data_IF_289716670242
#
_entry.id   IF_289716670242
#
_cell.length_a   1.000
_cell.length_b   1.000
_cell.length_c   1.000
_cell.angle_alpha   90.00
_cell.angle_beta   90.00
_cell.angle_gamma   90.00
#
_symmetry.space_group_name_H-M   'P 1'
#
loop_
_entity.id
_entity.type
_entity.pdbx_description
1 polymer ?
#
# COMPACT_ATOMS: atom_id res chain seq x y z
N UNK A 1 -63.47 3.15 -18.53
CA UNK A 1 -62.07 2.64 -18.99
C UNK A 1 -61.93 2.54 -17.28
N UNK A 2 -62.37 1.09 -17.00
CA UNK A 2 -61.61 0.75 -15.77
C UNK A 2 -60.07 0.13 -15.68
N UNK A 3 -59.12 1.27 -14.99
CA UNK A 3 -57.77 0.77 -15.13
C UNK A 3 -58.20 -0.45 -13.82
N UNK A 4 -57.52 -1.71 -14.34
CA UNK A 4 -57.21 -2.97 -13.18
C UNK A 4 -56.29 -2.64 -11.96
N UNK A 5 -57.43 -2.65 -10.64
CA UNK A 5 -56.64 -2.88 -9.44
C UNK A 5 -55.60 -3.34 -9.07
N UNK A 6 -55.17 -4.40 -9.64
CA UNK A 6 -54.10 -5.23 -9.65
C UNK A 6 -52.94 -4.64 -10.22
N UNK A 7 -52.97 -3.69 -11.23
CA UNK A 7 -52.02 -3.35 -11.78
C UNK A 7 -51.48 -1.73 -10.84
N UNK A 8 -52.64 -1.08 -10.15
CA UNK A 8 -52.19 0.24 -9.42
C UNK A 8 -51.51 -0.59 -8.60
N UNK A 9 -51.88 -1.74 -7.59
CA UNK A 9 -50.96 -2.17 -6.80
C UNK A 9 -49.46 -2.73 -7.13
N UNK A 10 -49.40 -2.95 -8.42
CA UNK A 10 -48.32 -3.30 -9.20
C UNK A 10 -46.79 -2.16 -8.96
N UNK A 11 -47.87 -1.19 -9.56
CA UNK A 11 -47.19 0.40 -9.75
C UNK A 11 -46.62 1.19 -8.36
N UNK A 12 -47.71 1.02 -7.44
CA UNK A 12 -47.54 1.53 -6.11
C UNK A 12 -46.34 0.99 -5.55
N UNK A 13 -45.90 -0.57 -5.53
CA UNK A 13 -45.01 -1.38 -5.02
C UNK A 13 -43.53 -1.05 -5.92
N UNK A 14 -43.88 -1.08 -7.54
CA UNK A 14 -42.55 -0.63 -7.75
C UNK A 14 -42.12 0.93 -7.66
N UNK A 15 -43.13 1.64 -6.82
CA UNK A 15 -42.46 3.21 -6.84
C UNK A 15 -42.15 2.98 -5.10
N UNK A 16 -42.55 2.32 -4.57
CA UNK A 16 -42.37 2.25 -3.29
C UNK A 16 -40.55 1.59 -3.01
N UNK A 17 -40.24 0.41 -4.17
CA UNK A 17 -39.19 -0.58 -4.24
C UNK A 17 -38.05 0.78 -4.37
N UNK A 18 -38.46 1.60 -5.34
CA UNK A 18 -37.49 2.73 -6.03
C UNK A 18 -37.10 4.16 -5.29
N UNK A 19 -38.47 4.32 -4.31
CA UNK A 19 -38.17 5.25 -3.23
C UNK A 19 -37.19 4.62 -1.84
N UNK A 20 -37.50 2.90 -1.69
CA UNK A 20 -36.41 3.01 -0.90
C UNK A 20 -35.18 2.87 -1.51
N UNK A 21 -34.66 2.05 -2.62
CA UNK A 21 -33.44 2.46 -3.21
C UNK A 21 -32.76 3.44 -3.76
N UNK A 22 -33.60 4.38 -3.41
CA UNK A 22 -33.23 6.13 -3.49
C UNK A 22 -32.92 6.42 -2.40
N UNK A 23 -33.55 5.95 -1.65
CA UNK A 23 -33.24 6.54 0.24
C UNK A 23 -32.07 5.80 0.34
N UNK A 24 -31.96 4.22 -0.10
CA UNK A 24 -30.53 3.62 0.37
C UNK A 24 -29.28 4.25 -0.24
N UNK A 25 -29.52 4.62 -1.75
CA UNK A 25 -28.24 5.56 -1.93
C UNK A 25 -27.36 6.89 -1.56
N UNK A 26 -28.78 7.34 -1.43
CA UNK A 26 -28.85 8.69 -0.85
C UNK A 26 -28.33 8.72 0.66
N UNK A 27 -28.52 8.31 1.37
CA UNK A 27 -27.68 7.63 2.46
C UNK A 27 -26.48 6.93 2.24
N UNK A 28 -25.96 6.17 1.32
CA UNK A 28 -24.54 5.50 0.81
C UNK A 28 -24.10 6.80 0.37
N UNK A 29 -24.64 8.08 -0.59
CA UNK A 29 -23.71 8.98 -0.65
C UNK A 29 -23.65 10.62 0.48
N UNK A 30 -24.34 10.57 1.23
CA UNK A 30 -24.71 11.46 2.32
C UNK A 30 -23.49 10.98 3.52
N UNK A 31 -23.28 9.83 3.95
CA UNK A 31 -22.26 9.22 4.69
C UNK A 31 -21.12 9.40 3.53
N UNK A 32 -20.41 10.12 3.36
CA UNK A 32 -18.93 10.37 2.87
C UNK A 32 -18.08 8.63 3.08
N UNK A 33 -17.84 7.77 2.16
CA UNK A 33 -16.82 6.68 2.02
C UNK A 33 -15.65 6.47 3.08
N UNK A 34 -17.29 5.29 3.59
CA UNK A 34 -17.14 4.01 4.56
C UNK A 34 -16.32 3.06 3.07
N UNK A 35 -15.29 3.06 3.09
CA UNK A 35 -14.74 1.89 2.16
C UNK A 35 -15.16 0.87 3.47
N UNK A 36 -16.36 -0.01 2.57
CA UNK A 36 -16.65 -1.35 3.05
C UNK A 36 -15.78 -2.12 2.32
N UNK A 37 -15.33 -3.32 2.82
CA UNK A 37 -14.12 -3.86 1.86
C UNK A 37 -15.66 -5.05 1.25
N UNK A 38 -15.42 -5.14 -0.06
CA UNK A 38 -16.57 -6.45 -0.57
C UNK A 38 -16.39 -7.23 0.00
N UNK A 39 -17.36 -7.77 1.03
CA UNK A 39 -17.43 -9.05 1.18
C UNK A 39 -17.38 -10.37 0.37
N UNK A 40 -16.31 -10.64 0.93
CA UNK A 40 -15.82 -11.90 -0.42
C UNK A 40 -16.46 -12.76 0.26
N UNK A 41 -16.94 -13.70 0.09
CA UNK A 41 -17.49 -15.33 1.23
C UNK A 41 -17.02 -16.23 1.22
N UNK A 42 -15.38 -15.70 0.23
CA UNK A 42 -14.88 -16.78 0.59
C UNK A 42 -13.43 -17.01 1.69
N UNK A 43 -13.87 -15.84 2.65
CA UNK A 43 -13.39 -16.01 3.40
C UNK A 43 -13.64 -16.97 5.00
N UNK A 44 -14.79 -16.81 4.71
CA UNK A 44 -15.61 -17.67 5.85
C UNK A 44 -15.83 -18.93 5.94
N UNK A 45 -15.69 -19.41 4.78
CA UNK A 45 -15.48 -21.13 4.57
C UNK A 45 -14.05 -21.53 3.78
N UNK A 46 -13.04 -21.16 4.26
CA UNK A 46 -11.50 -21.67 3.67
C UNK A 46 -11.25 -22.40 4.69
N UNK A 47 -11.77 -23.63 4.20
CA UNK A 47 -10.83 -25.32 4.66
C UNK A 47 -9.21 -25.17 4.41
N UNK A 48 -9.06 -24.53 3.86
CA UNK A 48 -7.36 -24.66 3.59
C UNK A 48 -6.58 -24.83 5.29
N UNK A 49 -5.31 -25.57 4.78
CA UNK A 49 -4.36 -25.79 5.93
C UNK A 49 -4.18 -24.51 6.28
N UNK A 50 -4.11 -24.05 7.80
CA UNK A 50 -3.13 -23.05 7.86
C UNK A 50 -1.73 -22.88 7.92
N UNK A 51 -1.47 -21.52 7.22
CA UNK A 51 -0.23 -20.73 6.48
C UNK A 51 0.77 -21.35 8.27
N UNK A 52 2.03 -21.64 8.06
CA UNK A 52 3.25 -21.45 8.96
C UNK A 52 2.98 -22.36 9.98
N UNK A 53 2.35 -23.93 9.79
CA UNK A 53 2.07 -24.70 10.68
C UNK A 53 3.47 -25.23 10.88
N UNK A 54 4.49 -25.56 11.89
CA UNK A 54 5.33 -26.22 12.28
C UNK A 54 5.25 -27.48 12.28
N UNK A 55 6.39 -28.38 11.95
CA UNK A 55 6.43 -29.67 11.09
C UNK A 55 5.51 -29.89 9.70
N UNK A 56 5.11 -28.84 8.96
CA UNK A 56 4.53 -28.53 7.64
C UNK A 56 5.66 -28.14 6.63
N UNK A 57 6.60 -28.52 5.88
CA UNK A 57 7.02 -27.60 5.24
C UNK A 57 7.19 -28.11 3.17
N UNK A 58 7.13 -27.17 2.69
CA UNK A 58 7.40 -27.62 1.40
C UNK A 58 8.95 -27.64 0.63
N UNK A 59 9.45 -28.30 0.15
CA UNK A 59 10.60 -28.51 -0.46
C UNK A 59 10.63 -28.44 -1.48
N UNK A 60 10.86 -27.17 -2.23
CA UNK A 60 11.09 -27.21 -4.17
C UNK A 60 11.83 -27.26 -3.91
N UNK A 61 12.39 -28.37 -5.24
CA UNK A 61 13.73 -28.33 -6.23
C UNK A 61 13.26 -28.21 -7.80
N UNK A 62 14.80 -28.21 -8.24
CA UNK A 62 15.00 -27.61 -9.36
C UNK A 62 14.72 -29.04 -10.54
N UNK A 63 14.96 -29.25 -11.44
CA UNK A 63 14.78 -29.82 -12.78
C UNK A 63 15.59 -30.88 -12.54
N UNK A 64 16.78 -30.76 -11.53
CA UNK A 64 17.88 -31.85 -11.73
C UNK A 64 17.72 -32.31 -10.36
N UNK A 65 16.67 -32.16 -9.41
CA UNK A 65 16.21 -32.36 -8.46
C UNK A 65 16.58 -31.78 -7.35
N UNK A 66 17.76 -30.79 -7.12
CA UNK A 66 18.36 -30.20 -6.35
C UNK A 66 17.51 -29.01 -5.35
N UNK A 67 17.90 -28.79 -4.50
CA UNK A 67 16.81 -28.44 -3.37
C UNK A 67 17.60 -26.38 -3.74
N UNK A 68 16.59 -25.93 -3.98
CA UNK A 68 16.35 -24.51 -4.01
C UNK A 68 15.69 -23.94 -3.03
N UNK A 69 14.64 -23.89 -2.32
CA UNK A 69 14.11 -23.85 -1.34
C UNK A 69 13.25 -24.38 -0.75
N UNK A 70 13.17 -23.99 0.81
CA UNK A 70 12.04 -25.05 1.97
C UNK A 70 11.87 -23.91 2.44
N UNK A 71 9.84 -23.98 3.11
CA UNK A 71 8.83 -23.29 3.80
C UNK A 71 8.52 -23.95 4.26
N UNK A 72 7.84 -23.20 5.29
CA UNK A 72 6.49 -24.23 5.95
C UNK A 72 4.67 -23.19 5.79
N UNK A 73 4.99 -23.60 4.08
CA UNK A 73 3.81 -23.19 3.75
C UNK A 73 3.68 -24.17 2.55
N UNK A 74 2.29 -24.74 2.28
CA UNK A 74 2.35 -25.63 1.02
C UNK A 74 2.09 -24.87 -0.26
N UNK A 75 3.33 -25.55 -1.06
CA UNK A 75 3.10 -24.59 -2.37
C UNK A 75 2.43 -25.03 -3.64
N UNK A 76 2.14 -24.39 -4.18
CA UNK A 76 0.78 -24.65 -5.26
C UNK A 76 1.53 -24.66 -6.52
N UNK A 77 0.81 -24.72 -7.84
CA UNK A 77 1.46 -24.67 -9.00
C UNK A 77 1.15 -23.27 -9.32
N UNK A 78 2.38 -23.05 -9.84
CA UNK A 78 2.31 -21.47 -10.89
C UNK A 78 3.11 -20.60 -9.53
N UNK A 79 2.83 -20.75 -8.28
CA UNK A 79 3.98 -20.26 -7.23
C UNK A 79 5.06 -19.65 -7.75
N UNK A 80 6.00 -18.73 -7.41
CA UNK A 80 6.91 -18.53 -8.22
C UNK A 80 8.26 -18.18 -6.97
N UNK A 81 9.44 -17.88 -7.18
CA UNK A 81 10.47 -17.85 -6.53
C UNK A 81 11.92 -17.06 -7.43
N UNK A 82 12.46 -16.22 -6.55
CA UNK A 82 13.19 -14.88 -7.32
C UNK A 82 14.11 -15.23 -6.13
N UNK A 83 15.44 -15.60 -6.58
CA UNK A 83 16.72 -15.42 -5.19
C UNK A 83 17.50 -14.14 -5.77
N UNK A 84 18.14 -14.00 -4.66
CA UNK A 84 19.32 -12.30 -4.64
C UNK A 84 19.98 -12.18 -5.56
N UNK A 85 20.68 -13.16 -6.53
CA UNK A 85 21.32 -13.43 -7.60
C UNK A 85 20.62 -13.01 -8.86
N UNK A 86 19.29 -13.28 -9.26
CA UNK A 86 18.34 -12.68 -10.26
C UNK A 86 17.56 -14.31 -10.27
N UNK A 87 17.63 -15.35 -9.96
CA UNK A 87 17.27 -16.12 -10.33
C UNK A 87 15.88 -16.81 -10.15
N UNK A 88 15.05 -16.72 -11.21
CA UNK A 88 13.52 -17.13 -11.44
C UNK A 88 13.18 -18.38 -11.60
N UNK A 89 12.48 -18.93 -11.08
CA UNK A 89 11.84 -19.86 -10.88
C UNK A 89 10.40 -19.90 -10.42
N UNK A 90 9.61 -20.94 -11.59
CA UNK A 90 8.22 -21.37 -10.98
C UNK A 90 7.73 -22.74 -10.97
N UNK A 91 7.38 -22.54 -10.05
CA UNK A 91 6.55 -24.04 -8.93
C UNK A 91 5.65 -24.64 -10.55
N UNK A 92 6.05 -25.71 -10.96
CA UNK A 92 5.00 -26.91 -12.10
C UNK A 92 4.38 -27.90 -11.14
N UNK A 93 4.57 -28.17 -10.74
CA UNK A 93 4.40 -29.81 -10.11
C UNK A 93 4.65 -29.59 -8.35
N UNK A 94 3.55 -30.05 -7.86
CA UNK A 94 3.71 -30.17 -6.27
C UNK A 94 2.87 -31.74 -5.80
N UNK A 95 3.58 -32.16 -5.17
CA UNK A 95 3.48 -34.23 -4.90
C UNK A 95 3.73 -33.77 -3.24
N UNK A 96 2.98 -33.91 -2.36
CA UNK A 96 2.91 -33.73 -1.36
C UNK A 96 3.41 -32.70 -0.44
N UNK A 97 4.80 -32.73 0.32
CA UNK A 97 5.18 -31.85 0.89
C UNK A 97 6.94 -31.20 -0.36
N UNK A 98 6.87 -31.84 -1.49
CA UNK A 98 7.73 -31.62 -2.68
C UNK A 98 7.23 -30.98 -3.74
N UNK A 99 8.14 -29.73 -4.13
CA UNK A 99 7.36 -29.27 -5.00
C UNK A 99 8.84 -28.84 -6.47
N UNK A 100 8.05 -29.04 -7.89
CA UNK A 100 9.23 -29.07 -8.44
C UNK A 100 9.09 -27.83 -9.23
N UNK A 101 10.07 -26.99 -9.18
CA UNK A 101 10.05 -25.78 -10.27
C UNK A 101 10.96 -25.48 -11.17
N UNK A 102 10.35 -25.26 -12.58
CA UNK A 102 11.13 -25.09 -13.55
C UNK A 102 12.11 -23.44 -14.13
N UNK A 103 13.20 -23.75 -13.93
CA UNK A 103 14.27 -21.92 -14.43
C UNK A 103 13.76 -21.77 -15.52
N UNK A 104 13.69 -19.95 -15.21
CA UNK A 104 12.86 -19.60 -16.40
C UNK A 104 13.52 -18.39 -16.53
N UNK A 105 14.67 -18.53 -15.81
CA UNK A 105 16.30 -17.35 -16.37
C UNK A 105 16.54 -16.25 -15.42
N UNK A 106 17.34 -15.21 -15.58
CA UNK A 106 17.52 -14.24 -15.11
C UNK A 106 16.75 -13.19 -14.93
N UNK A 107 15.80 -12.15 -13.73
CA UNK A 107 15.26 -11.80 -13.69
C UNK A 107 16.12 -10.40 -13.94
N UNK A 108 15.62 -9.53 -15.46
CA UNK A 108 16.32 -8.42 -15.63
C UNK A 108 16.49 -7.48 -14.99
N UNK A 109 14.71 -7.17 -13.79
CA UNK A 109 14.80 -6.10 -12.77
C UNK A 109 15.74 -6.43 -11.66
N UNK A 110 15.88 -7.45 -10.98
CA UNK A 110 16.70 -7.62 -10.08
C UNK A 110 18.10 -7.73 -10.54
N UNK A 111 18.36 -7.27 -11.71
CA UNK A 111 19.90 -7.46 -12.11
C UNK A 111 20.10 -5.87 -12.05
N UNK A 112 18.99 -5.02 -12.60
CA UNK A 112 19.48 -3.92 -12.82
C UNK A 112 19.34 -2.92 -11.65
N UNK A 113 18.52 -3.69 -11.11
CA UNK A 113 18.39 -2.95 -9.18
C UNK A 113 20.27 -3.49 -8.22
N UNK A 114 20.26 -4.58 -8.75
CA UNK A 114 21.34 -4.67 -7.90
C UNK A 114 23.05 -3.71 -8.76
N UNK A 115 22.95 -3.88 -9.81
CA UNK A 115 23.51 -2.73 -10.53
C UNK A 115 23.50 -1.29 -9.99
N UNK A 116 22.15 -0.72 -9.93
CA UNK A 116 21.98 0.69 -9.51
C UNK A 116 22.68 0.91 -8.28
N UNK A 117 21.89 0.11 -7.05
CA UNK A 117 22.57 0.38 -5.70
C UNK A 117 23.72 0.31 -5.55
N UNK A 118 24.66 -1.06 -5.90
CA UNK A 118 26.26 -1.01 -6.44
C UNK A 118 27.21 0.35 -6.59
N UNK A 119 26.73 1.25 -7.93
CA UNK A 119 26.51 2.12 -7.72
C UNK A 119 26.58 3.41 -6.52
N UNK A 120 25.41 2.86 -6.17
CA UNK A 120 24.88 4.07 -5.41
C UNK A 120 25.57 4.02 -4.14
N UNK A 121 26.37 3.10 -3.41
CA UNK A 121 26.83 2.66 -1.84
C UNK A 121 28.23 3.23 -2.52
N UNK A 122 29.07 3.75 -3.13
CA UNK A 122 30.24 4.48 -3.43
C UNK A 122 30.07 5.84 -2.90
N UNK A 123 28.73 6.66 -2.86
CA UNK A 123 27.97 7.93 -2.81
C UNK A 123 26.95 8.57 -1.46
N UNK A 124 26.83 7.48 -0.79
CA UNK A 124 25.46 7.64 0.25
C UNK A 124 26.44 7.87 1.39
N UNK A 125 27.23 7.51 2.08
CA UNK A 125 28.54 7.65 3.15
C UNK A 125 28.61 9.47 3.67
N UNK A 126 28.22 10.26 2.60
CA UNK A 126 28.19 11.67 2.89
C UNK A 126 26.83 12.42 3.83
N UNK A 127 25.54 12.33 3.55
CA UNK A 127 24.91 13.49 3.69
C UNK A 127 23.28 12.42 4.04
N UNK A 128 23.25 12.62 5.28
CA UNK A 128 21.93 12.27 6.26
C UNK A 128 21.44 13.40 7.36
N UNK A 129 21.07 14.48 6.35
CA UNK A 129 20.56 15.82 7.04
C UNK A 129 19.36 16.80 6.05
N UNK A 130 18.37 15.84 5.86
CA UNK A 130 16.88 16.62 6.04
C UNK A 130 15.51 15.88 6.19
N UNK A 131 15.39 16.60 7.56
CA UNK A 131 14.11 15.15 8.53
C UNK A 131 13.23 15.15 7.60
N UNK A 132 13.00 14.17 6.64
CA UNK A 132 11.40 13.50 6.34
C UNK A 132 10.77 13.33 7.16
N UNK A 133 9.31 14.37 7.40
CA UNK A 133 8.33 13.64 8.33
C UNK A 133 7.60 12.59 7.73
N UNK A 134 8.74 11.23 7.39
CA UNK A 134 8.13 10.35 6.90
C UNK A 134 7.59 8.80 7.82
N UNK A 135 6.41 8.54 8.24
CA UNK A 135 5.93 7.57 8.97
C UNK A 135 5.94 5.85 8.57
N UNK A 136 6.50 5.23 9.16
CA UNK A 136 6.12 3.47 8.90
C UNK A 136 5.63 3.39 9.87
N UNK A 137 5.02 1.67 9.06
CA UNK A 137 3.74 1.07 10.13
C UNK A 137 4.38 -0.30 10.18
N UNK A 138 4.39 -0.51 11.42
CA UNK A 138 5.27 -2.49 11.85
C UNK A 138 3.95 -2.83 12.63
N UNK A 139 3.43 -3.91 12.29
CA UNK A 139 2.37 -5.11 12.69
C UNK A 139 2.72 -6.60 12.92
N UNK A 140 2.16 -7.49 12.80
CA UNK A 140 2.05 -8.99 13.24
C UNK A 140 0.52 -9.15 12.58
N UNK A 141 0.43 -10.61 11.65
CA UNK A 141 -0.62 -10.99 11.17
C UNK A 141 -0.76 -12.52 12.57
N UNK A 142 0.34 -12.70 12.37
CA UNK A 142 0.71 -13.84 13.28
C UNK A 142 1.34 -13.89 14.73
N UNK A 143 0.82 -12.99 15.55
CA UNK A 143 1.09 -12.72 16.74
C UNK A 143 1.94 -13.35 18.37
N UNK A 144 1.55 -14.93 18.12
CA UNK A 144 1.78 -15.81 18.68
C UNK A 144 3.09 -16.01 17.77
N UNK A 145 3.87 -16.09 17.19
CA UNK A 145 5.05 -16.71 16.53
C UNK A 145 6.45 -16.39 17.10
N UNK A 146 7.48 -18.00 17.04
CA UNK A 146 8.40 -17.34 18.44
C UNK A 146 9.36 -18.50 18.26
N UNK A 147 10.56 -17.97 18.80
CA UNK A 147 11.85 -18.51 18.72
C UNK A 147 11.83 -19.34 19.65
N UNK A 148 12.40 -20.77 19.24
CA UNK A 148 12.48 -22.27 20.14
C UNK A 148 13.90 -21.73 21.03
N UNK A 149 14.92 -21.48 20.76
CA UNK A 149 16.48 -21.23 21.61
C UNK A 149 15.99 -19.93 22.34
N UNK A 150 15.28 -19.12 22.06
CA UNK A 150 15.63 -18.17 22.74
C UNK A 150 14.04 -17.24 23.76
N UNK A 151 12.96 -18.26 23.53
CA UNK A 151 11.75 -18.00 23.99
C UNK A 151 11.21 -19.28 24.62
N UNK A 152 11.88 -20.38 24.24
CA UNK A 152 11.87 -21.69 24.70
C UNK A 152 10.57 -22.57 23.92
N UNK A 153 9.80 -22.17 23.21
CA UNK A 153 8.94 -22.83 22.44
C UNK A 153 8.29 -21.84 21.13
N UNK A 154 8.11 -22.48 19.89
CA UNK A 154 8.14 -21.36 18.73
C UNK A 154 6.56 -21.42 18.69
N UNK A 155 5.82 -21.28 19.68
CA UNK A 155 4.44 -20.41 20.37
C UNK A 155 4.12 -20.16 21.07
N UNK A 156 3.74 -18.83 21.80
CA UNK A 156 3.28 -17.69 22.51
C UNK A 156 2.50 -17.33 22.53
N UNK A 157 1.19 -17.11 22.26
CA UNK A 157 0.02 -16.87 22.21
C UNK A 157 -0.15 -15.81 22.85
N UNK A 158 -0.67 -14.94 21.75
CA UNK A 158 -0.74 -13.53 21.97
C UNK A 158 0.33 -12.61 22.41
N UNK A 159 1.80 -13.05 22.77
CA UNK A 159 2.62 -12.70 22.86
C UNK A 159 4.14 -13.19 22.55
N UNK A 160 3.99 -13.69 21.60
CA UNK A 160 5.14 -14.42 20.74
C UNK A 160 6.61 -13.69 20.50
N UNK A 161 7.57 -14.08 20.37
CA UNK A 161 9.17 -13.66 20.15
C UNK A 161 8.98 -12.47 19.08
N UNK A 162 8.12 -12.96 17.87
CA UNK A 162 7.60 -11.80 17.00
C UNK A 162 7.79 -10.70 16.94
N UNK A 163 7.38 -9.72 18.66
CA UNK A 163 7.03 -8.64 18.67
C UNK A 163 8.38 -8.12 19.02
N UNK A 164 9.39 -8.67 19.43
CA UNK A 164 10.93 -8.27 19.68
C UNK A 164 11.40 -7.49 18.26
N UNK A 165 11.26 -9.20 17.44
CA UNK A 165 12.21 -8.55 15.61
C UNK A 165 10.91 -7.38 15.39
N UNK A 166 9.58 -7.33 15.52
CA UNK A 166 8.90 -6.50 15.06
C UNK A 166 9.75 -5.01 15.71
N UNK A 167 9.82 -5.16 16.87
CA UNK A 167 10.39 -3.83 17.31
C UNK A 167 11.59 -3.66 17.14
N UNK A 168 12.56 -4.04 16.76
CA UNK A 168 13.83 -4.29 16.26
C UNK A 168 13.97 -3.15 14.96
N UNK A 169 13.13 -3.60 13.94
CA UNK A 169 12.75 -2.83 13.17
C UNK A 169 12.02 -1.82 13.34
N UNK A 170 11.30 -1.20 14.74
CA UNK A 170 10.79 0.03 14.86
C UNK A 170 12.03 0.96 15.32
N UNK A 171 12.79 0.14 16.26
CA UNK A 171 13.92 1.20 16.57
C UNK A 171 14.72 1.71 16.11
N UNK A 172 14.92 0.56 15.06
CA UNK A 172 16.11 0.65 13.63
C UNK A 172 15.80 2.14 13.05
N UNK A 173 14.23 2.49 12.53
CA UNK A 173 14.49 3.51 11.98
C UNK A 173 13.77 4.55 12.55
N UNK A 174 13.35 4.41 13.70
CA UNK A 174 13.37 5.65 14.81
C UNK A 174 14.75 6.05 15.41
N UNK A 175 15.84 5.59 15.68
CA UNK A 175 16.95 5.71 15.71
C UNK A 175 17.56 6.21 14.29
N UNK A 176 17.28 6.58 13.49
CA UNK A 176 17.53 7.18 12.01
C UNK A 176 17.00 8.14 11.44
N UNK A 177 16.13 8.62 12.71
CA UNK A 177 14.88 9.74 12.64
C UNK A 177 13.76 9.73 12.01
N UNK A 178 13.17 8.57 12.08
CA UNK A 178 11.61 8.08 11.25
C UNK A 178 10.54 8.45 12.23
N UNK A 179 9.89 8.58 11.82
CA UNK A 179 8.99 7.97 12.86
C UNK A 179 8.20 6.52 12.67
N UNK A 180 7.85 5.83 13.14
CA UNK A 180 7.04 4.53 13.67
C UNK A 180 5.41 4.24 14.31
N UNK A 181 4.53 3.89 13.79
CA UNK A 181 3.82 3.57 14.60
C UNK A 181 3.90 2.28 13.95
N UNK A 182 4.40 0.90 15.41
CA UNK A 182 4.48 -0.21 15.47
C UNK A 182 3.13 -0.55 16.79
N UNK A 183 2.29 -1.58 16.11
CA UNK A 183 0.93 -1.77 17.06
C UNK A 183 0.99 -3.61 16.77
N UNK A 184 1.02 -3.75 18.44
CA UNK A 184 0.93 -5.00 18.81
C UNK A 184 -0.65 -5.34 19.37
N UNK A 185 -1.27 -5.22 19.05
CA UNK A 185 -2.69 -5.89 18.87
C UNK A 185 -2.62 -7.16 17.92
N UNK A 186 -3.20 -8.32 19.06
CA UNK A 186 -2.86 -9.87 18.84
C UNK A 186 -4.33 -10.05 18.21
N UNK A 187 -3.42 -11.13 17.06
CA UNK A 187 -4.06 -11.56 16.01
C UNK A 187 -4.41 -13.11 15.95
N UNK A 188 -4.43 -13.48 17.30
CA UNK A 188 -4.69 -14.85 17.55
C UNK A 188 -5.70 -15.42 17.42
N UNK A 189 -6.39 -16.26 17.48
CA UNK A 189 -5.34 -17.67 17.13
C UNK A 189 -4.40 -17.90 15.79
N UNK A 190 -3.50 -18.77 15.59
CA UNK A 190 -2.51 -19.06 14.35
C UNK A 190 -3.59 -19.56 13.43
N UNK A 191 -4.27 -19.06 12.54
CA UNK A 191 -4.84 -19.16 11.45
C UNK A 191 -4.70 -18.51 10.33
N UNK A 192 -5.53 -19.09 9.41
CA UNK A 192 -5.78 -18.01 8.01
C UNK A 192 -6.54 -16.89 8.54
N UNK A 193 -7.72 -16.86 9.45
CA UNK A 193 -8.60 -15.74 9.73
C UNK A 193 -7.60 -14.50 10.12
N UNK A 194 -6.46 -15.02 10.78
CA UNK A 194 -5.60 -14.16 11.24
C UNK A 194 -5.04 -12.87 10.91
N UNK A 195 -5.13 -13.68 9.02
CA UNK A 195 -5.21 -11.90 8.29
C UNK A 195 -6.32 -11.31 8.01
N UNK A 196 -7.32 -11.77 8.47
CA UNK A 196 -8.68 -11.04 8.13
C UNK A 196 -9.14 -10.19 9.58
N UNK A 197 -7.94 -10.50 10.69
CA UNK A 197 -8.50 -10.09 11.98
C UNK A 197 -7.11 -8.74 12.01
N UNK A 198 -5.92 -9.22 11.93
CA UNK A 198 -5.10 -8.02 11.17
C UNK A 198 -5.41 -7.15 10.46
N UNK A 199 -6.33 -7.23 9.06
CA UNK A 199 -6.49 -6.62 8.49
C UNK A 199 -7.32 -4.99 9.06
N UNK A 200 -7.73 -5.27 10.17
CA UNK A 200 -8.31 -3.73 11.21
C UNK A 200 -7.51 -3.04 11.44
N UNK A 201 -6.17 -3.86 11.87
CA UNK A 201 -4.78 -3.03 12.35
C UNK A 201 -4.20 -2.43 11.10
N UNK A 202 -3.88 -2.92 10.33
CA UNK A 202 -3.38 -2.70 9.11
C UNK A 202 -4.00 -1.18 8.38
N UNK A 203 -5.46 -1.84 8.23
CA UNK A 203 -6.34 -0.45 7.93
C UNK A 203 -6.14 0.88 8.72
N UNK A 204 -6.48 0.40 10.04
CA UNK A 204 -6.42 1.61 10.93
C UNK A 204 -4.64 2.19 10.94
N UNK A 205 -3.54 1.55 10.74
CA UNK A 205 -2.22 2.35 10.84
C UNK A 205 -2.42 2.95 8.97
N UNK A 206 -3.20 2.40 7.88
CA UNK A 206 -3.00 3.05 6.85
C UNK A 206 -3.91 4.61 6.87
N UNK A 207 -4.36 4.76 7.85
CA UNK A 207 -5.12 5.97 7.96
C UNK A 207 -4.01 6.79 8.50
N UNK A 208 -2.89 6.77 8.83
CA UNK A 208 -2.14 7.42 9.60
C UNK A 208 -0.95 8.06 8.30
N UNK A 209 -1.37 7.19 7.11
CA UNK A 209 -0.51 7.58 5.55
C UNK A 209 0.34 7.21 5.72
N UNK A 210 1.12 6.13 5.99
CA UNK A 210 2.16 5.92 6.54
C UNK A 210 3.59 5.39 4.91
N UNK A 211 4.19 5.77 4.77
CA UNK A 211 5.25 5.25 3.64
C UNK A 211 5.67 3.67 3.33
N UNK A 212 5.65 3.34 4.18
CA UNK A 212 5.35 1.75 3.73
C UNK A 212 4.61 1.07 5.08
N UNK A 213 3.93 -0.24 5.18
CA UNK A 213 3.66 -0.65 6.09
C UNK A 213 4.32 -2.53 6.06
N UNK A 214 4.67 -2.97 7.26
CA UNK A 214 5.85 -3.84 7.47
C UNK A 214 4.55 -5.02 8.15
N UNK A 215 4.46 -6.32 7.58
CA UNK A 215 4.26 -7.39 8.20
C UNK A 215 5.48 -8.66 8.60
N UNK A 216 5.69 -8.74 10.07
CA UNK A 216 6.42 -9.04 10.45
C UNK A 216 6.37 -10.77 10.64
N UNK A 217 6.95 -11.36 10.55
CA UNK A 217 6.91 -12.93 10.75
C UNK A 217 8.15 -13.73 10.82
N UNK A 218 7.93 -15.36 10.99
CA UNK A 218 9.40 -16.36 10.77
C UNK A 218 8.69 -17.64 10.41
N UNK A 219 9.43 -17.77 9.07
CA UNK A 219 9.20 -19.33 8.81
C UNK A 219 9.51 -20.68 10.17
N UNK A 220 8.44 -21.49 9.40
CA UNK A 220 8.70 -22.80 10.23
C UNK A 220 9.42 -24.15 9.94
N UNK A 221 10.74 -23.90 9.24
CA UNK A 221 11.58 -24.87 8.36
C UNK A 221 12.15 -25.11 9.59
N UNK A 222 12.35 -26.39 9.93
CA UNK A 222 13.42 -26.86 11.02
C UNK A 222 14.52 -26.98 11.11
N UNK A 223 15.54 -27.01 9.97
CA UNK A 223 16.83 -26.98 9.87
C UNK A 223 17.13 -25.36 9.94
N UNK A 224 17.53 -24.59 11.21
CA UNK A 224 18.05 -23.12 11.00
C UNK A 224 18.68 -22.54 10.27
N UNK A 225 19.97 -23.74 9.57
CA UNK A 225 21.00 -23.32 8.77
C UNK A 225 20.18 -22.99 7.62
N UNK A 226 19.32 -23.11 7.22
CA UNK A 226 18.56 -22.67 5.77
C UNK A 226 18.44 -21.39 5.66
N UNK A 227 18.21 -20.94 7.42
CA UNK A 227 18.21 -19.34 7.31
C UNK A 227 19.46 -18.63 7.70
N UNK A 228 20.38 -20.00 8.50
CA UNK A 228 21.09 -18.83 9.05
C UNK A 228 21.96 -18.46 8.65
N UNK A 229 23.08 -16.99 8.59
CA UNK A 229 24.31 -17.13 8.09
C UNK A 229 25.26 -15.98 8.62
N UNK A 230 26.33 -15.45 8.22
CA UNK A 230 27.37 -15.26 9.09
C UNK A 230 27.68 -13.85 7.86
N UNK A 231 27.32 -12.97 9.02
CA UNK A 231 27.55 -11.24 7.88
C UNK A 231 28.35 -10.14 8.53
N UNK A 232 29.24 -9.79 8.51
CA UNK A 232 30.57 -9.19 9.44
C UNK A 232 30.72 -9.99 10.35
N UNK A 233 31.08 -11.17 10.60
CA UNK A 233 31.74 -12.01 11.93
C UNK A 233 30.38 -12.72 12.63
N UNK A 234 29.08 -11.36 12.32
CA UNK A 234 28.05 -11.93 13.46
C UNK A 234 26.94 -13.25 13.01
N UNK A 235 26.18 -14.09 13.36
CA UNK A 235 25.40 -15.01 12.89
C UNK A 235 24.23 -14.09 13.02
N UNK A 236 23.49 -14.17 12.00
CA UNK A 236 22.29 -13.53 11.55
C UNK A 236 21.35 -14.56 10.56
N UNK A 237 20.09 -14.60 11.09
CA UNK A 237 19.11 -15.06 10.11
C UNK A 237 18.67 -14.11 8.74
N UNK A 238 18.69 -14.88 7.53
CA UNK A 238 18.40 -14.55 6.64
C UNK A 238 16.86 -14.03 6.71
N UNK A 239 16.19 -13.09 5.88
CA UNK A 239 14.83 -12.69 5.79
C UNK A 239 14.31 -13.55 4.22
N UNK A 240 13.47 -13.94 4.23
CA UNK A 240 12.35 -14.22 2.83
C UNK A 240 11.04 -13.14 3.03
N UNK A 241 10.68 -12.45 1.47
CA UNK A 241 10.17 -11.66 1.39
C UNK A 241 8.81 -12.58 0.75
N UNK A 242 7.78 -12.46 1.30
CA UNK A 242 6.38 -12.75 0.50
C UNK A 242 5.67 -12.00 -0.14
N UNK A 243 4.97 -12.42 -1.79
CA UNK A 243 4.01 -11.73 -1.83
C UNK A 243 2.91 -12.76 -2.50
N UNK A 244 1.86 -11.87 -2.31
CA UNK A 244 0.57 -12.52 -2.74
C UNK A 244 0.68 -12.58 -3.97
N UNK A 245 0.08 -13.85 -4.76
CA UNK A 245 -0.79 -14.34 -5.88
C UNK A 245 -1.95 -13.98 -6.30
N UNK A 246 -2.53 -13.25 -5.53
CA UNK A 246 -3.97 -12.95 -5.30
C UNK A 246 -3.86 -11.20 -4.65
N UNK A 247 -3.24 -10.58 -4.53
CA UNK A 247 -2.77 -9.28 -4.81
C UNK A 247 -3.38 -8.44 -5.42
N UNK A 248 -4.51 -7.74 -6.20
CA UNK A 248 -4.72 -6.86 -7.41
C UNK A 248 -3.55 -6.00 -7.82
N UNK A 249 -2.50 -5.31 -6.40
CA UNK A 249 -1.44 -5.01 -6.65
C UNK A 249 -0.05 -5.72 -6.77
N UNK A 250 0.01 -6.95 -6.84
CA UNK A 250 1.33 -7.45 -7.06
C UNK A 250 2.24 -7.07 -7.24
N UNK A 251 2.11 -6.02 -8.99
CA UNK A 251 3.30 -5.54 -9.50
C UNK A 251 4.10 -4.69 -9.07
N UNK A 252 3.15 -3.44 -7.85
CA UNK A 252 4.35 -2.61 -7.47
C UNK A 252 4.44 -2.94 -6.19
N UNK A 253 3.81 -4.00 -5.03
CA UNK A 253 4.71 -4.73 -3.99
C UNK A 253 5.90 -5.86 -4.28
N UNK A 254 5.48 -6.34 -5.59
CA UNK A 254 7.06 -6.95 -6.10
C UNK A 254 8.19 -6.22 -6.42
N UNK A 255 7.51 -5.11 -7.32
CA UNK A 255 8.72 -4.17 -7.51
C UNK A 255 9.45 -3.51 -6.42
N UNK A 256 8.71 -3.00 -5.23
CA UNK A 256 9.32 -2.54 -4.07
C UNK A 256 9.55 -3.89 -3.52
N UNK A 257 9.52 -5.24 -3.51
CA UNK A 257 10.09 -6.31 -2.56
C UNK A 257 11.82 -6.94 -3.57
N UNK A 258 11.53 -6.26 -4.62
CA UNK A 258 12.83 -6.42 -5.28
C UNK A 258 13.94 -5.29 -5.29
N UNK A 259 13.60 -3.97 -5.26
CA UNK A 259 14.49 -3.17 -4.66
C UNK A 259 14.63 -3.20 -3.42
N UNK A 260 13.67 -3.52 -2.24
CA UNK A 260 14.48 -3.86 -1.08
C UNK A 260 15.62 -5.23 -0.82
N UNK A 261 15.29 -5.99 -2.06
CA UNK A 261 16.02 -7.01 -1.51
C UNK A 261 17.30 -6.73 -2.52
N UNK A 262 17.24 -5.84 -3.08
CA UNK A 262 19.05 -5.04 -4.05
C UNK A 262 19.71 -4.88 -3.10
N UNK A 263 18.59 -3.67 -2.43
CA UNK A 263 19.37 -2.36 -1.51
C UNK A 263 20.05 -3.34 -0.45
N UNK A 264 19.11 -4.02 0.27
CA UNK A 264 19.12 -4.65 1.65
C UNK A 264 20.50 -5.58 1.36
N UNK A 265 20.61 -6.11 0.18
CA UNK A 265 21.74 -7.22 -0.06
C UNK A 265 23.13 -6.87 -0.59
N UNK A 266 22.91 -5.44 -1.01
CA UNK A 266 24.06 -4.24 -1.02
C UNK A 266 25.16 -3.88 0.05
N UNK A 267 23.74 -3.43 0.96
CA UNK A 267 24.53 -3.19 2.35
C UNK A 267 24.53 -3.92 3.15
N UNK A 268 23.93 -5.29 3.12
CA UNK A 268 24.58 -5.82 3.98
C UNK A 268 24.55 -7.80 2.81
N UNK A 269 25.35 -8.12 2.39
CA UNK A 269 25.44 -8.92 1.28
C UNK A 269 24.83 -10.86 2.04
N UNK A 270 23.75 -10.69 1.33
CA UNK A 270 22.89 -11.92 1.54
C UNK A 270 21.53 -12.04 2.55
N UNK A 271 21.87 -10.74 3.16
CA UNK A 271 20.66 -10.50 4.43
C UNK A 271 18.77 -10.91 3.70
N UNK A 272 18.88 -10.86 2.32
CA UNK A 272 17.72 -10.98 2.08
C UNK A 272 17.97 -12.27 0.72
N UNK A 273 17.23 -13.63 0.80
CA UNK A 273 17.74 -14.98 0.61
C UNK A 273 16.89 -14.64 -0.89
N UNK A 274 15.39 -14.74 -0.60
CA UNK A 274 14.88 -14.43 -1.81
C UNK A 274 13.63 -13.50 -1.41
N UNK A 275 12.62 -13.75 -2.54
CA UNK A 275 10.82 -13.11 -3.17
C UNK A 275 10.23 -14.63 -3.00
N UNK A 276 9.35 -15.10 -2.34
CA UNK A 276 8.70 -16.33 -2.47
C UNK A 276 7.23 -15.28 -3.09
N UNK A 277 6.26 -15.67 -4.18
CA UNK A 277 5.12 -15.48 -4.57
C UNK A 277 4.34 -16.73 -4.64
N UNK A 278 3.86 -16.67 -3.35
CA UNK A 278 2.53 -17.47 -3.13
C UNK A 278 1.30 -17.42 -3.01
N UNK A 279 0.46 -18.59 -3.02
CA UNK A 279 -0.84 -18.28 -2.67
C UNK A 279 -1.48 -17.61 -1.56
N UNK A 280 -1.97 -16.36 -1.93
CA UNK A 280 -2.94 -15.13 -1.18
C UNK A 280 -2.50 -14.07 -1.35
N UNK A 281 -2.99 -13.05 -0.53
CA UNK A 281 -2.80 -11.34 -0.92
C UNK A 281 -1.96 -10.96 0.51
N UNK A 282 -2.20 -11.15 2.05
CA UNK A 282 -1.73 -10.93 3.14
C UNK A 282 -1.72 -9.79 3.27
N UNK A 283 -2.55 -8.94 3.01
CA UNK A 283 -3.13 -7.62 3.10
C UNK A 283 -2.26 -6.47 2.47
N UNK A 284 -1.68 -6.81 1.53
CA UNK A 284 -0.66 -6.42 0.62
C UNK A 284 -1.81 -5.11 -0.24
N UNK A 285 -2.77 -5.08 -0.97
CA UNK A 285 -3.40 -4.68 -1.64
C UNK A 285 -3.72 -3.03 -0.61
N UNK A 286 -3.69 -2.98 0.32
CA UNK A 286 -3.80 -1.80 1.07
C UNK A 286 -2.73 -0.74 0.92
N UNK A 287 -1.37 -1.26 -0.10
CA UNK A 287 -0.73 -0.07 -0.67
C UNK A 287 0.60 -0.58 -1.18
N UNK A 288 0.98 -0.02 -2.51
CA UNK A 288 2.07 -0.72 -3.50
C UNK A 288 3.19 -0.55 -2.39
N UNK A 289 3.31 -0.39 -1.27
CA UNK A 289 4.68 -0.18 -0.40
C UNK A 289 4.26 -1.57 0.78
N UNK A 290 3.18 -2.16 0.64
CA UNK A 290 3.04 -2.89 1.49
C UNK A 290 4.03 -4.63 1.56
N UNK A 291 4.52 -5.06 2.55
CA UNK A 291 5.89 -6.25 2.33
C UNK A 291 5.38 -6.76 3.70
N UNK A 292 5.33 -8.55 3.76
CA UNK A 292 5.78 -9.35 4.11
C UNK A 292 6.80 -9.57 4.57
N UNK A 293 7.48 -10.07 5.80
CA UNK A 293 9.01 -10.57 5.53
C UNK A 293 8.86 -11.91 6.82
N UNK A 294 9.71 -12.33 6.67
CA UNK A 294 9.62 -14.00 7.52
C UNK A 294 11.39 -13.39 8.01
N UNK A 295 11.43 -13.49 9.20
CA UNK A 295 12.58 -13.40 9.74
C UNK A 295 12.76 -14.67 10.24
N UNK A 296 13.81 -15.57 9.45
CA UNK A 296 14.32 -16.66 9.94
C UNK A 296 13.07 -17.62 9.63
N UNK A 297 13.68 -18.86 10.48
CA UNK A 297 12.91 -19.98 11.10
C UNK A 297 12.70 -19.94 12.63
N UNK A 298 11.42 -20.62 13.22
CA UNK A 298 11.03 -20.79 14.50
C UNK A 298 12.26 -21.28 15.05
N UNK A 299 13.67 -21.55 14.15
CA UNK A 299 15.03 -23.00 15.30
C UNK A 299 15.65 -21.94 15.04
N UNK A 300 16.21 -20.79 14.55
CA UNK A 300 17.22 -19.50 14.63
C UNK A 300 17.13 -19.20 16.03
N UNK A 301 17.71 -18.35 16.49
CA UNK A 301 17.87 -17.53 17.61
C UNK A 301 17.04 -16.29 17.52
N UNK A 302 16.18 -15.69 18.16
CA UNK A 302 15.16 -14.42 18.20
C UNK A 302 16.39 -13.72 17.85
N UNK A 303 17.68 -13.47 18.37
CA UNK A 303 18.67 -12.42 18.47
C UNK A 303 19.30 -12.39 16.71
N UNK A 304 19.26 -13.49 16.64
CA UNK A 304 19.49 -14.04 14.91
C UNK A 304 18.49 -13.06 14.05
N UNK A 305 17.39 -13.42 14.36
CA UNK A 305 16.16 -12.99 13.47
C UNK A 305 16.32 -11.20 13.75
N UNK A 306 16.17 -10.80 14.64
CA UNK A 306 16.99 -9.23 15.36
C UNK A 306 17.67 -8.24 14.63
N UNK A 307 18.93 -9.30 14.14
CA UNK A 307 20.48 -8.85 13.60
C UNK A 307 20.05 -8.69 12.13
N UNK A 308 19.27 -10.01 11.53
CA UNK A 308 19.14 -9.74 10.07
C UNK A 308 17.57 -8.73 9.89
N UNK A 309 16.71 -8.56 10.95
CA UNK A 309 15.35 -7.22 10.92
C UNK A 309 16.21 -5.71 10.78
N UNK A 310 17.22 -5.69 11.93
CA UNK A 310 17.86 -4.31 11.66
C UNK A 310 18.95 -4.31 10.94
N UNK A 311 19.73 -5.46 10.07
CA UNK A 311 20.31 -4.65 9.00
C UNK A 311 19.38 -4.46 7.27
N UNK A 312 18.49 -5.35 7.23
CA UNK A 312 17.22 -4.93 6.27
C UNK A 312 16.43 -3.15 6.59
N UNK A 313 15.91 -3.24 8.11
CA UNK A 313 15.54 -1.94 8.14
C UNK A 313 16.80 -0.65 7.46
N UNK A 314 17.66 -1.10 7.33
CA UNK A 314 19.02 0.83 6.58
C UNK A 314 18.69 0.57 5.29
N UNK A 315 17.73 -0.19 4.57
CA UNK A 315 17.90 -0.16 2.99
C UNK A 315 15.94 0.51 2.92
N UNK A 316 15.24 0.93 4.09
CA UNK A 316 14.04 0.82 4.11
C UNK A 316 14.14 2.62 3.53
N UNK A 317 14.92 3.87 4.19
CA UNK A 317 14.80 4.85 3.43
C UNK A 317 15.60 5.08 1.89
N UNK A 318 16.43 4.14 2.01
CA UNK A 318 17.05 4.45 0.41
C UNK A 318 16.27 4.52 -0.38
N UNK A 319 15.38 2.64 -0.70
CA UNK A 319 14.19 2.40 -1.90
C UNK A 319 13.28 3.34 -1.73
N UNK A 320 13.15 4.10 -0.48
CA UNK A 320 11.59 4.74 -0.23
C UNK A 320 12.01 6.90 -0.64
N UNK A 321 13.61 6.45 -1.06
CA UNK A 321 13.51 7.99 -1.73
C UNK A 321 14.27 9.13 -0.19
N UNK A 322 13.77 8.56 0.75
CA UNK A 322 14.03 9.15 1.91
C UNK A 322 15.07 9.68 2.60
N UNK A 323 16.28 9.05 1.77
CA UNK A 323 17.79 9.53 1.67
C UNK A 323 17.99 10.87 1.25
N UNK A 324 19.19 11.42 1.20
CA UNK A 324 19.43 12.75 0.30
C UNK A 324 20.15 11.85 -1.10
N UNK A 325 20.32 11.17 -0.91
CA UNK A 325 21.28 10.52 -1.95
C UNK A 325 21.25 9.42 -2.89
N UNK A 326 19.30 9.49 -3.17
CA UNK A 326 18.71 8.56 -3.85
C UNK A 326 18.01 9.53 -5.30
N UNK A 327 18.67 9.37 -6.23
CA UNK A 327 17.78 9.32 -7.37
C UNK A 327 16.81 8.16 -7.39
N UNK A 328 15.71 8.08 -8.91
CA UNK A 328 14.58 7.80 -8.55
C UNK A 328 15.22 6.05 -9.36
N UNK A 329 14.95 4.94 -8.42
CA UNK A 329 15.04 3.78 -9.13
C UNK A 329 14.72 3.60 -10.48
N UNK A 330 15.38 2.80 -11.33
CA UNK A 330 14.59 2.48 -12.66
C UNK A 330 13.85 1.97 -12.83
N UNK A 331 12.86 2.65 -13.53
CA UNK A 331 11.70 1.98 -13.44
C UNK A 331 11.33 0.76 -14.17
N UNK A 332 10.51 -0.13 -13.74
CA UNK A 332 10.42 -1.60 -13.91
C UNK A 332 10.60 -1.55 -15.97
N UNK A 333 11.04 -2.70 -16.17
CA UNK A 333 11.36 -2.77 -17.91
C UNK A 333 9.98 -1.89 -18.76
N UNK A 334 9.74 -1.87 -19.20
CA UNK A 334 8.73 -1.52 -19.77
C UNK A 334 8.40 -2.72 -21.07
N UNK A 335 7.67 -3.59 -21.34
CA UNK A 335 7.18 -4.19 -22.07
C UNK A 335 6.92 -4.07 -23.01
N UNK A 336 7.69 -3.93 -24.26
CA UNK A 336 7.47 -3.02 -25.40
C UNK A 336 5.95 -3.25 -26.02
N UNK A 337 5.18 -1.75 -25.52
CA UNK A 337 3.92 -1.31 -26.02
C UNK A 337 4.27 -0.16 -26.77
N UNK A 338 3.92 -0.41 -27.85
CA UNK A 338 4.66 0.96 -28.43
C UNK A 338 4.40 2.28 -27.70
N UNK A 339 5.66 3.09 -27.49
CA UNK A 339 5.16 4.21 -26.93
C UNK A 339 4.77 5.48 -27.95
N UNK A 340 3.36 5.42 -27.27
CA UNK A 340 2.48 6.59 -28.03
C UNK A 340 1.18 6.69 -27.75
N UNK A 341 0.65 7.52 -26.67
CA UNK A 341 0.10 8.77 -26.56
C UNK A 341 -0.98 8.36 -25.66
N UNK A 342 -1.04 9.09 -24.38
CA UNK A 342 -2.24 9.42 -23.51
C UNK A 342 -4.00 9.25 -23.99
N UNK A 343 -4.06 8.97 -25.02
CA UNK A 343 -5.54 8.30 -26.06
C UNK A 343 -6.35 7.38 -25.20
N UNK A 344 -6.30 6.75 -24.47
CA UNK A 344 -6.77 5.74 -23.93
C UNK A 344 -7.96 6.13 -22.84
N UNK A 345 -7.49 7.61 -21.90
CA UNK A 345 -7.91 8.20 -20.95
C UNK A 345 -9.08 9.17 -21.36
N UNK A 346 -8.66 9.82 -22.19
CA UNK A 346 -9.69 10.48 -23.20
C UNK A 346 -10.91 10.14 -24.23
N UNK A 347 -10.58 8.37 -24.07
CA UNK A 347 -11.18 7.65 -25.43
C UNK A 347 -12.34 6.74 -24.33
N UNK A 348 -11.68 6.85 -22.98
CA UNK A 348 -12.53 5.97 -22.24
C UNK A 348 -13.71 6.74 -21.39
N UNK A 349 -13.14 8.49 -21.19
CA UNK A 349 -14.23 9.59 -21.08
C UNK A 349 -14.64 9.75 -21.99
N UNK A 350 -14.64 10.07 -23.50
CA UNK A 350 -14.93 10.21 -24.55
C UNK A 350 -16.74 9.43 -24.60
N UNK A 351 -16.23 7.90 -24.36
CA UNK A 351 -17.43 6.82 -24.42
C UNK A 351 -18.14 6.94 -23.09
N UNK A 352 -17.67 7.11 -22.04
CA UNK A 352 -18.54 7.74 -20.47
C UNK A 352 -19.17 8.53 -20.64
N UNK A 353 -18.90 9.93 -21.20
CA UNK A 353 -19.84 10.73 -21.72
C UNK A 353 -20.74 10.73 -22.79
N UNK A 354 -20.45 10.04 -23.96
CA UNK A 354 -21.11 9.54 -24.93
C UNK A 354 -22.17 8.72 -24.71
N UNK A 355 -22.07 7.67 -23.13
CA UNK A 355 -23.32 6.74 -23.48
C UNK A 355 -23.94 7.66 -22.03
N UNK A 356 -23.13 8.72 -21.15
CA UNK A 356 -24.16 9.53 -20.52
C UNK A 356 -24.88 10.36 -21.28
N UNK A 357 -24.71 11.03 -22.33
CA UNK A 357 -25.36 11.75 -23.02
C UNK A 357 -26.83 11.35 -23.31
N UNK A 358 -26.04 9.99 -24.25
CA UNK A 358 -27.19 8.94 -25.00
C UNK A 358 -28.11 8.02 -24.26
N UNK A 359 -27.91 7.78 -22.56
CA UNK A 359 -28.59 7.15 -21.72
C UNK A 359 -29.44 8.64 -21.35
N UNK A 360 -29.41 9.25 -20.92
CA UNK A 360 -30.04 10.88 -20.40
C UNK A 360 -30.89 11.20 -21.82
N UNK A 361 -30.69 11.08 -22.88
CA UNK A 361 -31.57 11.56 -23.87
C UNK A 361 -32.67 10.27 -24.04
N UNK A 362 -32.01 9.09 -24.05
CA UNK A 362 -33.10 8.03 -24.06
C UNK A 362 -34.20 8.29 -22.87
N UNK A 363 -33.13 8.26 -21.53
CA UNK A 363 -34.38 8.60 -20.38
C UNK A 363 -35.17 9.71 -20.78
N UNK A 364 -35.03 10.76 -21.11
CA UNK A 364 -35.41 12.36 -21.04
C UNK A 364 -37.00 11.44 -22.33
N UNK A 365 -36.20 11.08 -23.68
CA UNK A 365 -37.52 10.57 -24.38
C UNK A 365 -38.64 10.12 -23.54
N UNK A 366 -38.32 8.88 -23.33
CA UNK A 366 -38.97 7.67 -22.06
C UNK A 366 -40.11 8.22 -21.66
N UNK A 367 -39.21 9.41 -20.24
CA UNK A 367 -39.96 10.21 -19.65
C UNK A 367 -41.16 11.34 -20.03
N UNK A 368 -40.80 11.55 -21.03
CA UNK A 368 -41.27 13.04 -21.62
C UNK A 368 -42.51 12.44 -22.17
N UNK A 369 -42.57 11.01 -23.12
CA UNK A 369 -43.84 10.87 -23.97
C UNK A 369 -44.04 10.78 -25.20
N UNK A 370 -42.50 11.50 -25.61
CA UNK A 370 -42.28 11.79 -26.95
C UNK A 370 -41.75 12.89 -27.20
N UNK A 371 -40.86 13.00 -28.88
CA UNK A 371 -40.05 13.87 -29.15
C UNK A 371 -40.29 15.21 -29.01
N UNK A 372 -41.56 15.67 -29.36
CA UNK A 372 -42.52 17.20 -28.69
C UNK A 372 -41.93 17.47 -27.36
N UNK A 373 -42.50 16.94 -26.35
CA UNK A 373 -42.45 17.34 -24.80
C UNK A 373 -41.13 17.02 -24.64
N UNK A 374 -39.85 16.27 -25.03
CA UNK A 374 -38.46 16.04 -24.80
C UNK A 374 -38.04 17.29 -25.14
N UNK A 375 -37.84 17.83 -26.43
CA UNK A 375 -37.67 19.35 -26.82
C UNK A 375 -37.73 20.38 -25.79
N UNK A 376 -39.58 20.42 -25.87
CA UNK A 376 -39.92 21.43 -24.49
C UNK A 376 -39.00 21.90 -23.28
N UNK A 377 -38.77 20.23 -22.60
CA UNK A 377 -38.03 20.08 -21.29
C UNK A 377 -36.45 20.92 -21.60
N UNK A 378 -35.95 20.34 -22.67
CA UNK A 378 -34.85 20.65 -23.45
C UNK A 378 -34.46 22.47 -22.98
N UNK A 379 -35.28 22.48 -23.91
CA UNK A 379 -35.32 24.08 -24.32
C UNK A 379 -35.61 25.12 -22.85
N UNK A 380 -36.25 24.64 -22.00
CA UNK A 380 -36.51 25.28 -20.29
C UNK A 380 -35.32 25.33 -19.17
N UNK A 381 -34.29 24.10 -19.85
CA UNK A 381 -33.54 24.17 -19.14
C UNK A 381 -32.46 25.52 -18.86
N UNK A 382 -31.88 25.69 -19.94
CA UNK A 382 -31.29 26.83 -20.00
C UNK A 382 -31.44 28.08 -19.68
N UNK A 383 -32.67 28.34 -19.40
CA UNK A 383 -33.74 29.30 -18.71
C UNK A 383 -33.54 29.43 -17.26
N UNK A 384 -33.63 28.19 -16.83
CA UNK A 384 -33.37 28.06 -15.46
C UNK A 384 -32.05 27.99 -14.68
N UNK A 385 -31.12 27.85 -15.35
CA UNK A 385 -29.66 28.39 -15.05
C UNK A 385 -28.86 29.52 -14.85
N UNK A 386 -30.07 29.77 -15.82
CA UNK A 386 -29.46 31.51 -15.95
C UNK A 386 -29.81 32.41 -14.84
N UNK A 387 -31.16 32.04 -14.30
CA UNK A 387 -31.72 32.49 -13.02
C UNK A 387 -31.06 32.03 -11.65
N UNK A 388 -30.23 31.17 -11.86
CA UNK A 388 -29.59 30.17 -10.11
C UNK A 388 -28.16 31.20 -10.07
N UNK A 389 -27.30 31.49 -11.34
CA UNK A 389 -26.05 32.09 -11.37
C UNK A 389 -26.64 33.57 -11.17
N UNK A 390 -26.38 34.29 -10.03
CA UNK A 390 -26.82 35.73 -10.43
C UNK A 390 -26.18 36.66 -11.26
N UNK A 391 -26.43 38.36 -11.27
CA UNK A 391 -26.00 38.88 -12.68
C UNK A 391 -24.45 39.56 -11.76
N UNK A 392 -23.86 38.82 -13.60
CA UNK A 392 -21.62 39.47 -13.47
C UNK A 392 -22.00 40.72 -13.17
N UNK A 393 -21.22 41.12 -12.05
CA UNK A 393 -20.65 42.22 -11.95
C UNK A 393 -18.97 42.44 -13.01
N UNK A 394 -18.99 43.17 -13.59
CA UNK A 394 -18.46 43.92 -14.33
C UNK A 394 -16.85 44.00 -13.67
N UNK A 395 -15.74 43.06 -14.38
CA UNK A 395 -14.51 43.47 -13.81
C UNK A 395 -13.98 44.36 -14.13
N UNK A 396 -13.42 45.59 -13.22
CA UNK A 396 -12.74 47.23 -13.84
C UNK A 396 -11.13 46.62 -13.93
N UNK A 397 -10.64 47.16 -15.35
CA UNK A 397 -9.52 46.61 -15.73
C UNK A 397 -8.51 47.76 -14.79
N UNK A 398 -7.38 47.07 -14.27
CA UNK A 398 -6.30 47.52 -13.47
C UNK A 398 -5.30 47.76 -14.58
N UNK A 399 -5.43 49.44 -14.68
CA UNK A 399 -4.06 50.29 -15.29
C UNK A 399 -3.55 50.83 -14.79
N UNK A 400 -1.76 50.04 -14.34
CA UNK A 400 -0.60 50.66 -13.95
C UNK A 400 -0.21 52.35 -14.32
N UNK A 401 0.40 53.09 -13.45
CA UNK A 401 0.62 54.51 -13.01
C UNK A 401 2.01 55.27 -14.39
N UNK A 402 1.00 56.65 -14.63
CA UNK A 402 2.54 57.40 -15.34
C UNK A 402 2.18 58.30 -14.55
N UNK A 403 3.14 58.74 -14.03
CA UNK A 403 4.14 59.79 -13.39
C UNK A 403 3.43 61.25 -13.73
N UNK A 404 3.30 62.34 -13.23
CA UNK A 404 4.15 63.38 -13.09
C UNK A 404 3.61 64.49 -12.08
N UNK A 405 4.25 65.50 -11.19
CA UNK A 405 3.91 66.12 -10.41
C UNK A 405 3.17 67.54 -10.53
N UNK A 406 2.98 67.81 -8.75
CA UNK A 406 3.11 69.42 -8.78
C UNK A 406 2.60 70.00 -7.61
N UNK A 407 3.46 70.43 -6.65
CA UNK A 407 2.62 71.38 -5.88
C UNK A 407 2.60 71.06 -4.47
N UNK A 408 3.07 71.11 -3.39
CA UNK A 408 3.29 72.19 -2.31
C UNK A 408 2.27 71.77 -1.16
N UNK A 409 2.48 70.76 0.28
CA UNK A 409 2.87 71.83 1.14
C UNK A 409 2.61 70.85 2.74
N UNK A 410 3.78 71.08 3.60
CA UNK A 410 3.73 70.17 4.97
C UNK A 410 3.61 71.63 5.95
N UNK A 411 3.13 71.55 6.89
CA UNK A 411 3.69 71.01 8.34
C UNK A 411 2.57 70.31 9.51
N UNK A 412 3.47 69.47 10.11
CA UNK A 412 2.36 69.15 11.63
C UNK A 412 2.62 67.68 12.20
N UNK A 413 4.04 67.26 12.77
CA UNK A 413 4.53 65.91 13.59
C UNK A 413 3.00 66.00 14.55
N UNK A 414 2.22 64.78 15.24
CA UNK A 414 1.57 64.56 16.17
C UNK A 414 1.77 63.50 16.93
N UNK A 415 2.83 63.76 18.48
CA UNK A 415 3.68 62.78 18.59
C UNK A 415 2.50 61.55 19.69
N UNK A 416 1.18 61.85 19.30
CA UNK A 416 0.26 61.24 20.15
C UNK A 416 0.16 59.91 20.09
N UNK A 417 0.06 59.22 19.03
CA UNK A 417 -0.33 57.88 18.21
C UNK A 417 0.34 56.67 18.15
N UNK A 418 2.04 57.21 18.38
CA UNK A 418 2.90 55.94 18.57
C UNK A 418 3.09 55.37 19.63
N UNK A 419 2.49 55.67 20.52
CA UNK A 419 2.48 55.29 22.05
C UNK A 419 1.74 54.00 22.54
N UNK A 420 0.88 54.00 21.70
CA UNK A 420 -0.59 53.48 22.15
C UNK A 420 -0.44 51.64 21.56
N UNK A 421 0.52 51.24 20.74
CA UNK A 421 0.80 50.00 20.53
C UNK A 421 1.77 49.73 20.51
N UNK A 422 2.91 50.13 21.67
CA UNK A 422 3.96 49.65 22.34
C UNK A 422 3.44 49.08 23.99
N UNK A 423 2.64 49.14 24.24
CA UNK A 423 2.14 48.50 25.97
C UNK A 423 1.65 47.25 25.94
N UNK A 424 1.18 47.39 24.88
CA UNK A 424 0.50 45.84 24.76
C UNK A 424 1.38 44.24 24.44
N UNK A 425 2.27 44.20 23.86
CA UNK A 425 3.26 43.08 23.63
C UNK A 425 4.34 42.62 24.72
N UNK A 426 4.18 43.18 26.00
CA UNK A 426 5.13 42.54 27.05
C UNK A 426 4.51 41.77 28.59
N UNK A 427 2.89 41.83 28.05
CA UNK A 427 2.79 40.72 29.19
C UNK A 427 1.90 39.56 28.84
N UNK A 428 2.17 38.86 28.27
CA UNK A 428 2.02 37.42 27.60
C UNK A 428 3.25 36.82 27.21
N UNK A 429 4.25 36.83 27.85
CA UNK A 429 5.18 35.67 27.88
C UNK A 429 5.91 35.60 29.29
N UNK A 430 5.05 35.26 30.04
CA UNK A 430 5.21 34.65 32.12
C UNK A 430 4.09 33.49 32.18
N UNK A 431 4.48 32.12 31.80
CA UNK A 431 3.88 30.76 32.76
C UNK A 431 4.29 30.04 32.07
#
# INVERSE_FOLDING_TARGET
>A
MQINMKDKSKLIIGLSVLVLLGCSLFYCHSNNLLLWPAFTTAGFFNKETPDHLIGRYTTIVDEEGSTISEMARIAASGDELYTSEGRHYRVERVQGDKAEAKFLGMDSQILAYNEYYANQSAVVVKNLAEKSKSTFAVYHSHTDESYVPSDGTDAIPFKGGIYQVGKTMANRLQGSGYQVDYDQTPHDPHDNNAYTRSRRTATSLMKKNPSAIFDVHRDGVPDPNYYRTTIDGKSVAKLRLVIGRENPRMSANMDFAKQMMASANNLHPKVVKEIFVGKGDYNQDLTPTALLIEAGTHTNTKEEAEMGMSMFSEAIPVVLGLSPAAPAAPGAPVTNRPSGTTTGAWKALGWILGLTIVGGLAFLLISSGGLENAKKRLTGFGREFNSFLGPRVAARKLSKPDQKATGENVPGDDPLVNEALKERKDDLTKD
#
